data_IF_915830821673
#
_entry.id   IF_915830821673
#
_cell.length_a   1.000
_cell.length_b   1.000
_cell.length_c   1.000
_cell.angle_alpha   90.00
_cell.angle_beta   90.00
_cell.angle_gamma   90.00
#
_symmetry.space_group_name_H-M   'P 1'
#
loop_
_entity.id
_entity.type
_entity.pdbx_description
1 polymer ?
#
# COMPACT_ATOMS: atom_id res chain seq x y z
N UNK A 1 -27.80 6.63 -3.56
CA UNK A 1 -27.04 6.17 -4.60
C UNK A 1 -25.77 6.74 -4.67
N UNK A 2 -24.46 6.37 -3.64
CA UNK A 2 -23.23 7.00 -3.84
C UNK A 2 -22.62 6.71 -4.79
N UNK A 3 -22.01 7.88 -5.66
CA UNK A 3 -20.90 7.25 -6.94
C UNK A 3 -19.86 6.92 -6.10
N UNK A 4 -19.34 5.95 -5.85
CA UNK A 4 -18.37 5.56 -5.85
C UNK A 4 -17.54 6.27 -6.40
N UNK A 5 -17.00 7.31 -5.99
CA UNK A 5 -15.49 7.99 -6.26
C UNK A 5 -14.33 7.31 -6.55
N UNK A 6 -14.07 7.64 -8.32
CA UNK A 6 -12.67 6.92 -8.96
C UNK A 6 -12.10 7.21 -7.41
N UNK A 7 -10.64 6.12 -7.28
CA UNK A 7 -9.20 6.46 -7.04
C UNK A 7 -8.66 7.45 -7.23
N UNK A 8 -8.45 8.21 -8.13
CA UNK A 8 -7.80 9.69 -8.83
C UNK A 8 -8.73 10.41 -8.55
N UNK A 9 -10.00 10.57 -8.12
CA UNK A 9 -11.19 11.55 -7.22
C UNK A 9 -10.37 11.71 -6.43
N UNK A 10 -10.18 10.18 -4.77
CA UNK A 10 -10.36 10.03 -3.68
C UNK A 10 -8.06 10.58 -3.75
N UNK A 11 -7.50 10.48 -4.62
CA UNK A 11 -6.13 10.82 -4.14
C UNK A 11 -6.01 12.40 -4.64
N UNK A 12 -6.75 12.97 -5.61
CA UNK A 12 -6.75 14.12 -5.70
C UNK A 12 -7.20 15.39 -4.69
N UNK A 13 -8.43 14.49 -3.76
CA UNK A 13 -8.88 15.30 -3.08
C UNK A 13 -7.67 15.60 -1.48
N UNK A 14 -7.45 13.99 -1.35
CA UNK A 14 -6.52 13.96 -0.51
C UNK A 14 -5.62 14.98 -0.82
N UNK A 15 -4.76 15.16 -1.55
CA UNK A 15 -3.44 16.22 -2.10
C UNK A 15 -3.81 17.47 -2.07
N UNK A 16 -5.16 17.86 -2.22
CA UNK A 16 -5.78 19.52 -1.96
C UNK A 16 -6.30 19.24 -0.37
N UNK A 17 -6.03 18.48 0.36
CA UNK A 17 -6.21 18.63 1.95
C UNK A 17 -4.72 19.29 2.24
N UNK A 18 -3.72 18.90 1.52
CA UNK A 18 -2.04 18.91 2.00
C UNK A 18 -2.02 20.89 2.01
N UNK A 19 -0.92 21.01 3.04
CA UNK A 19 -0.66 22.53 3.07
C UNK A 19 -0.16 22.97 1.83
N UNK A 20 0.54 24.05 1.29
CA UNK A 20 1.41 24.28 -0.36
C UNK A 20 2.92 23.62 0.52
N UNK A 21 3.14 23.70 2.06
CA UNK A 21 4.44 23.37 2.21
C UNK A 21 4.78 21.85 2.31
N UNK A 22 3.26 21.69 3.04
CA UNK A 22 3.48 19.75 2.36
C UNK A 22 3.68 19.48 1.41
N UNK A 23 2.57 19.84 0.11
CA UNK A 23 2.70 19.67 -1.49
C UNK A 23 3.91 19.81 -1.82
N UNK A 24 4.89 20.93 -1.48
CA UNK A 24 6.16 20.75 -2.25
C UNK A 24 6.84 20.06 -1.96
N UNK A 25 7.10 19.51 -0.30
CA UNK A 25 7.82 18.61 0.28
C UNK A 25 7.66 17.29 -0.61
N UNK A 26 6.46 16.75 -0.70
CA UNK A 26 5.96 15.53 -1.27
C UNK A 26 6.08 15.83 -3.02
N UNK A 27 6.17 16.71 -3.48
CA UNK A 27 5.88 16.42 -5.12
C UNK A 27 7.84 16.39 -5.18
N UNK A 28 8.70 17.28 -4.29
CA UNK A 28 10.03 17.19 -4.08
C UNK A 28 10.47 15.94 -4.33
N UNK A 29 9.93 14.77 -3.11
CA UNK A 29 10.11 13.82 -2.49
C UNK A 29 9.84 12.51 -3.80
N UNK A 30 8.62 12.89 -3.97
CA UNK A 30 8.38 11.96 -5.35
C UNK A 30 8.97 12.18 -6.77
N UNK A 31 9.36 13.32 -6.99
CA UNK A 31 10.06 13.60 -8.09
C UNK A 31 11.31 12.92 -7.61
N UNK A 32 11.86 13.03 -7.16
CA UNK A 32 13.44 12.46 -6.47
C UNK A 32 13.45 10.85 -6.81
N UNK A 33 12.12 10.38 -6.09
CA UNK A 33 11.89 8.63 -6.27
C UNK A 33 11.83 8.24 -7.67
N UNK A 34 11.19 9.01 -8.23
CA UNK A 34 10.91 8.95 -9.83
C UNK A 34 11.97 9.04 -10.72
N UNK A 35 13.31 9.88 -10.41
CA UNK A 35 14.40 9.98 -10.96
C UNK A 35 15.18 8.65 -10.80
N UNK A 36 15.17 8.70 -9.54
CA UNK A 36 16.30 7.18 -8.71
C UNK A 36 15.30 5.95 -9.43
N UNK A 37 13.83 5.98 -9.65
CA UNK A 37 13.39 4.67 -10.45
C UNK A 37 13.56 4.46 -11.92
N UNK A 38 13.97 5.73 -12.74
CA UNK A 38 14.18 5.81 -13.96
C UNK A 38 15.99 5.63 -14.43
N UNK A 39 16.77 6.12 -12.90
CA UNK A 39 18.11 6.09 -13.06
C UNK A 39 18.33 4.37 -12.81
N UNK A 40 17.83 3.87 -12.13
CA UNK A 40 17.72 1.96 -12.09
C UNK A 40 17.44 1.96 -13.50
N UNK A 41 16.16 1.77 -14.17
CA UNK A 41 15.95 1.19 -14.79
C UNK A 41 16.76 1.71 -15.98
N UNK A 42 17.23 2.94 -16.31
CA UNK A 42 18.40 2.89 -17.61
C UNK A 42 19.69 1.76 -16.90
N UNK A 43 20.24 1.79 -16.10
CA UNK A 43 21.08 1.75 -15.19
C UNK A 43 20.46 -0.55 -15.70
N UNK A 44 19.32 -0.86 -15.29
CA UNK A 44 19.31 -2.34 -15.54
C UNK A 44 18.95 -2.59 -17.09
N UNK A 45 18.67 -1.22 -18.45
CA UNK A 45 18.59 -1.59 -19.79
C UNK A 45 20.31 -1.50 -20.45
N UNK A 46 20.65 -0.48 -19.74
CA UNK A 46 22.39 -0.20 -20.06
C UNK A 46 23.46 -1.66 -19.89
N UNK A 47 23.17 -2.57 -19.22
CA UNK A 47 23.81 -3.68 -18.68
C UNK A 47 22.87 -5.09 -19.24
N UNK A 48 23.35 -5.85 -19.94
CA UNK A 48 22.96 -6.83 -20.26
C UNK A 48 22.85 -8.27 -19.21
N UNK A 49 23.75 -8.38 -18.48
CA UNK A 49 24.19 -9.23 -17.02
C UNK A 49 22.38 -8.79 -16.11
N UNK A 50 22.61 -7.90 -15.83
CA UNK A 50 21.82 -7.09 -15.07
C UNK A 50 20.51 -6.96 -15.53
N UNK A 51 19.88 -6.81 -16.65
CA UNK A 51 18.65 -7.16 -17.63
C UNK A 51 18.16 -8.58 -17.55
N UNK A 52 19.12 -9.62 -18.01
CA UNK A 52 18.71 -10.95 -18.02
C UNK A 52 18.64 -11.76 -16.27
N UNK A 53 19.23 -10.96 -15.67
CA UNK A 53 19.46 -11.84 -14.34
C UNK A 53 17.80 -11.40 -13.51
N UNK A 54 17.55 -10.36 -14.14
CA UNK A 54 16.32 -9.48 -13.77
C UNK A 54 15.00 -10.15 -13.85
N UNK A 55 15.68 -10.43 -15.27
CA UNK A 55 14.41 -10.63 -16.10
C UNK A 55 13.94 -12.58 -15.83
N UNK A 56 15.13 -13.03 -15.73
CA UNK A 56 14.80 -14.29 -15.05
C UNK A 56 13.82 -14.87 -13.82
N UNK A 57 14.82 -13.52 -13.34
CA UNK A 57 14.10 -13.60 -11.59
C UNK A 57 12.64 -13.72 -11.41
N UNK A 58 12.13 -12.75 -13.06
CA UNK A 58 10.64 -12.26 -12.99
C UNK A 58 9.99 -13.74 -13.15
N UNK A 59 10.51 -13.93 -14.47
CA UNK A 59 10.14 -15.23 -14.89
C UNK A 59 10.15 -16.35 -14.46
N UNK A 60 10.89 -16.95 -13.09
CA UNK A 60 10.69 -17.66 -12.26
C UNK A 60 10.11 -16.94 -11.07
N UNK A 61 9.39 -16.38 -10.71
CA UNK A 61 8.30 -15.32 -9.72
C UNK A 61 6.84 -15.97 -10.56
N UNK A 62 6.04 -17.05 -9.10
CA UNK A 62 4.40 -17.21 -9.62
C UNK A 62 4.10 -15.63 -9.81
N UNK A 63 2.63 -16.18 -10.21
CA UNK A 63 1.59 -14.60 -10.55
C UNK A 63 1.50 -14.21 -9.57
N UNK A 64 1.06 -14.76 -8.30
CA UNK A 64 0.89 -14.32 -6.82
C UNK A 64 2.72 -13.91 -6.13
N UNK A 65 3.19 -13.98 -6.33
CA UNK A 65 4.78 -13.46 -6.20
C UNK A 65 4.60 -12.22 -6.63
N UNK A 66 4.48 -11.82 -8.35
CA UNK A 66 4.31 -10.96 -8.98
C UNK A 66 3.35 -9.87 -8.57
N UNK A 67 2.11 -10.28 -8.05
CA UNK A 67 1.49 -9.56 -7.70
C UNK A 67 1.39 -8.42 -6.30
N UNK A 68 2.13 -9.60 -5.07
CA UNK A 68 2.76 -9.26 -3.96
C UNK A 68 3.95 -8.37 -4.02
N UNK A 69 4.66 -8.06 -5.51
CA UNK A 69 5.58 -6.92 -5.35
C UNK A 69 5.12 -5.96 -5.63
N UNK A 70 4.53 -5.96 -6.65
CA UNK A 70 3.05 -4.52 -7.15
C UNK A 70 2.67 -4.30 -5.57
N UNK A 71 2.13 -5.16 -5.17
CA UNK A 71 0.94 -4.31 -3.90
C UNK A 71 1.87 -3.97 -2.77
N UNK A 72 3.25 -4.57 -2.77
CA UNK A 72 4.23 -3.92 -2.07
C UNK A 72 4.81 -2.66 -2.36
N UNK A 73 4.66 -2.47 -3.52
CA UNK A 73 5.22 -0.97 -4.35
C UNK A 73 4.46 0.38 -3.80
N UNK A 74 2.86 -0.87 -4.37
CA UNK A 74 1.72 0.05 -4.06
C UNK A 74 1.76 0.56 -2.38
N UNK A 75 1.40 -0.13 -1.52
CA UNK A 75 1.90 0.19 -0.04
C UNK A 75 2.84 1.28 0.54
N UNK A 76 4.12 0.81 -0.22
CA UNK A 76 5.30 2.30 -0.21
C UNK A 76 4.96 3.23 -0.69
N UNK A 77 4.01 3.65 -1.73
CA UNK A 77 3.52 4.90 -2.25
C UNK A 77 2.17 5.17 -1.62
N UNK A 78 1.69 4.50 -0.94
CA UNK A 78 0.01 4.96 0.13
C UNK A 78 0.97 5.48 1.33
N UNK A 79 2.15 4.81 2.30
CA UNK A 79 2.58 5.54 3.28
C UNK A 79 3.49 6.63 2.85
N UNK A 80 4.21 6.44 2.27
CA UNK A 80 4.41 8.00 2.11
C UNK A 80 3.51 8.95 1.46
N UNK A 81 2.36 8.90 0.87
CA UNK A 81 1.14 9.63 0.97
C UNK A 81 0.76 10.02 2.26
N UNK A 82 0.63 9.01 2.98
CA UNK A 82 -0.55 8.62 4.59
C UNK A 82 0.56 9.61 5.63
N UNK A 83 1.72 9.52 5.70
CA UNK A 83 2.85 10.35 6.16
C UNK A 83 2.86 12.00 5.84
N UNK A 84 2.60 12.31 4.69
CA UNK A 84 2.62 13.79 4.61
C UNK A 84 0.81 14.30 4.96
N UNK A 85 -0.05 13.73 4.64
CA UNK A 85 -1.13 13.88 4.87
C UNK A 85 -1.47 14.07 6.38
N UNK A 86 -0.99 13.44 7.62
CA UNK A 86 -0.99 13.76 8.96
C UNK A 86 -0.18 12.63 9.67
N UNK A 87 0.57 13.04 10.39
CA UNK A 87 1.58 12.23 11.10
C UNK A 87 0.87 11.94 12.26
N UNK A 88 -0.13 12.23 12.71
CA UNK A 88 -0.70 12.49 14.12
C UNK A 88 -2.25 11.65 14.20
N UNK A 89 -2.59 10.84 13.57
CA UNK A 89 -4.20 10.76 13.01
C UNK A 89 -3.86 8.83 12.47
N UNK A 90 -3.06 8.92 11.30
CA UNK A 90 -2.67 7.64 10.63
C UNK A 90 -1.49 7.13 11.35
N UNK A 91 -1.80 6.14 11.77
CA UNK A 91 -0.89 5.14 11.81
C UNK A 91 -0.35 4.37 10.82
N UNK A 92 0.69 4.44 10.42
CA UNK A 92 1.68 4.20 9.54
C UNK A 92 2.08 2.78 9.44
N UNK A 93 1.94 1.87 8.09
CA UNK A 93 2.33 0.30 8.18
C UNK A 93 3.27 -0.08 8.91
N UNK A 94 3.56 -1.15 8.81
CA UNK A 94 4.99 -1.95 9.84
C UNK A 94 6.04 -1.56 8.31
N UNK A 95 7.45 -1.33 8.90
CA UNK A 95 8.42 -1.50 7.68
C UNK A 95 8.78 -2.54 7.07
N UNK A 96 8.38 -3.99 7.87
CA UNK A 96 8.99 -4.88 7.67
C UNK A 96 7.66 -4.99 5.78
N UNK A 97 6.87 -4.83 5.51
CA UNK A 97 5.54 -4.76 4.69
C UNK A 97 6.11 -3.63 3.41
N UNK A 98 6.63 -2.59 4.00
CA UNK A 98 7.44 -1.64 3.04
C UNK A 98 8.36 -1.43 2.46
N UNK A 99 9.10 -2.27 2.96
CA UNK A 99 10.74 -2.28 2.42
C UNK A 99 10.80 -3.36 1.59
N UNK A 100 11.53 -3.03 0.70
CA UNK A 100 11.73 -3.69 -0.70
C UNK A 100 13.40 -4.27 -0.94
N UNK A 101 13.34 -5.44 -1.35
CA UNK A 101 15.03 -5.45 -1.56
C UNK A 101 15.43 -4.82 -2.85
N UNK A 102 16.70 -4.65 -2.96
CA UNK A 102 17.17 -4.13 -4.59
C UNK A 102 16.70 -4.77 -5.39
N UNK A 103 16.59 -6.24 -5.38
CA UNK A 103 16.33 -6.94 -6.46
C UNK A 103 14.79 -7.13 -7.12
N UNK A 104 13.92 -7.04 -5.48
CA UNK A 104 12.64 -6.75 -5.91
C UNK A 104 11.89 -5.62 -6.11
N UNK A 105 12.81 -4.57 -5.98
CA UNK A 105 12.58 -3.11 -6.33
C UNK A 105 13.00 -3.36 -8.35
N UNK A 106 14.07 -3.46 -8.52
CA UNK A 106 14.58 -3.50 -10.40
C UNK A 106 13.16 -4.80 -10.76
N UNK A 107 12.71 -5.77 -10.24
CA UNK A 107 11.89 -6.76 -10.25
C UNK A 107 10.65 -5.99 -10.83
N UNK A 108 9.94 -5.54 -9.80
CA UNK A 108 8.82 -4.52 -9.86
C UNK A 108 9.36 -3.05 -11.12
N UNK A 109 10.32 -2.46 -11.03
CA UNK A 109 10.23 -1.58 -12.25
C UNK A 109 10.10 -1.75 -13.28
N UNK A 110 10.45 -3.28 -13.81
CA UNK A 110 11.29 -4.10 -15.03
C UNK A 110 9.12 -4.59 -15.29
N UNK A 111 8.59 -4.78 -14.21
CA UNK A 111 7.62 -5.87 -14.89
C UNK A 111 6.36 -4.31 -15.23
N UNK A 112 6.12 -2.69 -14.08
CA UNK A 112 5.32 -2.31 -14.37
C UNK A 112 5.90 -1.67 -15.99
N UNK A 113 7.50 -1.26 -16.40
CA UNK A 113 7.26 -0.85 -17.65
C UNK A 113 7.37 -1.90 -18.65
N UNK A 114 7.37 -3.65 -18.42
CA UNK A 114 6.01 -4.11 -19.41
C UNK A 114 4.85 -4.02 -19.21
N UNK A 115 4.66 -3.90 -18.46
CA UNK A 115 2.72 -3.59 -18.34
C UNK A 115 2.76 -2.32 -18.89
N UNK A 116 3.25 -1.30 -19.35
CA UNK A 116 3.30 0.04 -19.94
C UNK A 116 3.88 0.03 -21.22
N UNK A 117 4.21 -0.61 -21.54
CA UNK A 117 4.52 -1.50 -23.27
C UNK A 117 3.77 -2.29 -23.78
N UNK A 118 3.68 -2.79 -22.95
CA UNK A 118 2.21 -3.78 -23.84
C UNK A 118 0.58 -2.81 -23.86
N UNK A 119 1.02 -1.77 -22.96
CA UNK A 119 -0.69 -1.04 -23.00
C UNK A 119 -0.58 -0.16 -24.24
N UNK A 120 0.61 0.14 -24.18
CA UNK A 120 0.79 1.50 -25.68
C UNK A 120 1.20 1.11 -27.02
N UNK A 121 2.25 -0.09 -26.95
CA UNK A 121 2.18 -1.31 -27.84
C UNK A 121 2.16 -2.65 -27.48
N UNK A 122 0.76 -3.50 -27.95
CA UNK A 122 0.68 -4.66 -27.43
C UNK A 122 1.56 -5.38 -28.32
N UNK A 123 1.79 -4.71 -29.47
CA UNK A 123 2.37 -6.05 -30.57
C UNK A 123 4.33 -6.18 -30.34
N UNK A 124 4.32 -5.05 -29.60
CA UNK A 124 5.93 -4.79 -29.69
C UNK A 124 6.81 -6.14 -29.44
N UNK A 125 6.73 -7.10 -28.28
CA UNK A 125 6.91 -7.95 -27.77
C UNK A 125 6.62 -8.91 -27.65
N UNK A 126 5.30 -9.11 -28.43
CA UNK A 126 4.91 -10.76 -29.09
C UNK A 126 5.48 -11.56 -29.82
N UNK A 127 6.05 -10.66 -31.22
CA UNK A 127 6.54 -11.38 -32.32
C UNK A 127 8.39 -10.93 -32.39
N UNK A 128 9.09 -10.66 -31.10
CA UNK A 128 10.40 -10.14 -30.79
C UNK A 128 10.62 -11.00 -29.75
N UNK A 129 12.14 -11.96 -30.36
CA UNK A 129 12.84 -12.63 -29.43
C UNK A 129 13.39 -11.98 -27.97
N UNK A 130 13.36 -12.83 -26.89
CA UNK A 130 14.10 -12.35 -25.84
C UNK A 130 15.27 -11.62 -25.86
N UNK A 131 16.22 -11.63 -26.88
CA UNK A 131 17.31 -11.27 -26.91
C UNK A 131 17.46 -9.62 -27.24
N UNK A 132 16.05 -9.39 -28.31
CA UNK A 132 15.76 -7.66 -28.86
C UNK A 132 14.91 -7.14 -27.67
N UNK A 133 14.05 -7.92 -26.38
CA UNK A 133 13.23 -7.11 -25.37
C UNK A 133 14.08 -6.01 -24.63
N UNK A 134 15.41 -5.97 -24.39
CA UNK A 134 16.17 -4.61 -23.57
C UNK A 134 15.87 -3.91 -24.91
N UNK A 135 16.36 -3.89 -26.20
CA UNK A 135 16.44 -2.43 -26.83
C UNK A 135 15.15 -2.02 -27.01
N UNK A 136 14.33 -3.00 -27.19
CA UNK A 136 12.59 -2.34 -27.66
C UNK A 136 12.38 -1.38 -26.34
N UNK A 137 12.87 -2.60 -25.14
CA UNK A 137 12.93 -1.05 -23.55
C UNK A 137 13.28 0.17 -23.58
N UNK A 138 14.52 -0.17 -23.79
CA UNK A 138 15.65 0.93 -24.08
C UNK A 138 15.20 1.98 -24.91
N UNK A 139 14.28 1.67 -26.46
CA UNK A 139 13.96 2.92 -27.34
C UNK A 139 13.03 3.32 -26.89
N UNK A 140 11.86 2.57 -26.13
CA UNK A 140 10.30 3.22 -25.42
C UNK A 140 10.57 4.00 -23.93
N UNK A 141 12.11 3.36 -23.70
CA UNK A 141 12.23 4.46 -22.38
C UNK A 141 13.06 5.71 -22.80
N UNK A 142 13.73 6.00 -23.93
CA UNK A 142 14.31 7.17 -24.29
C UNK A 142 13.29 8.17 -25.07
N UNK A 143 12.28 7.62 -26.08
CA UNK A 143 11.28 8.07 -26.74
C UNK A 143 10.10 8.66 -25.48
N UNK A 144 9.95 8.16 -23.88
CA UNK A 144 9.16 8.44 -23.28
C UNK A 144 10.15 9.82 -22.16
N UNK A 145 11.37 9.63 -22.29
CA UNK A 145 12.40 10.54 -21.25
C UNK A 145 12.28 11.66 -22.43
N UNK A 146 12.27 11.74 -23.37
CA UNK A 146 12.78 12.84 -24.58
C UNK A 146 11.55 13.93 -24.38
N UNK A 147 10.05 13.58 -23.84
CA UNK A 147 8.83 13.81 -23.70
C UNK A 147 9.17 15.09 -22.40
N UNK A 148 9.22 16.68 -23.02
CA UNK A 148 9.47 17.76 -22.05
C UNK A 148 9.19 17.68 -20.70
N UNK A 149 8.62 16.56 -20.07
CA UNK A 149 8.12 16.51 -18.88
C UNK A 149 9.52 15.84 -17.68
N UNK A 150 10.04 15.73 -18.57
CA UNK A 150 10.94 15.29 -17.91
C UNK A 150 12.54 16.29 -17.33
N UNK A 151 12.35 17.35 -17.85
CA UNK A 151 13.60 18.80 -17.81
C UNK A 151 12.76 19.77 -16.93
N UNK A 152 11.62 20.23 -16.12
CA UNK A 152 11.07 20.73 -15.48
C UNK A 152 9.44 20.33 -15.07
N UNK A 153 9.90 19.57 -13.76
CA UNK A 153 8.22 19.12 -13.73
C UNK A 153 7.73 19.89 -12.58
N UNK A 154 6.45 20.55 -13.23
CA UNK A 154 5.37 21.26 -12.89
C UNK A 154 5.04 20.35 -11.70
N UNK A 155 4.55 20.91 -10.40
CA UNK A 155 3.87 20.38 -9.27
C UNK A 155 2.68 19.90 -9.78
N UNK A 156 2.05 20.12 -10.97
CA UNK A 156 0.65 19.12 -11.47
C UNK A 156 1.27 18.17 -12.11
N UNK A 157 2.27 17.71 -12.82
CA UNK A 157 2.73 16.58 -13.61
C UNK A 157 3.52 15.59 -12.42
N UNK A 158 3.75 15.91 -11.77
CA UNK A 158 4.68 15.30 -10.93
C UNK A 158 3.27 14.18 -9.81
N UNK A 159 2.31 15.33 -9.40
CA UNK A 159 0.75 14.49 -9.06
C UNK A 159 -0.09 13.63 -9.75
N UNK A 160 -0.02 14.21 -11.34
CA UNK A 160 -0.56 13.39 -12.33
C UNK A 160 0.54 11.84 -12.21
N UNK A 161 1.71 11.93 -12.53
CA UNK A 161 2.46 11.01 -12.98
C UNK A 161 2.32 9.71 -11.33
N UNK A 162 1.96 10.72 -9.82
CA UNK A 162 1.81 9.76 -8.73
C UNK A 162 0.26 9.08 -8.93
N UNK A 163 -0.14 9.86 -9.41
CA UNK A 163 -1.97 9.18 -9.61
C UNK A 163 -2.02 8.14 -10.35
N UNK A 164 -1.34 8.54 -11.46
CA UNK A 164 -1.61 6.95 -12.71
C UNK A 164 -0.42 5.76 -12.44
N UNK A 165 0.35 6.06 -11.28
CA UNK A 165 1.24 5.10 -10.63
C UNK A 165 0.56 4.04 -9.84
N UNK A 166 -0.53 4.78 -8.98
CA UNK A 166 -1.28 4.24 -7.52
C UNK A 166 -1.77 3.75 -8.69
N UNK A 167 -2.90 4.11 -9.32
CA UNK A 167 -4.17 3.56 -10.09
C UNK A 167 -3.65 2.70 -11.27
N UNK A 168 -2.49 2.42 -11.62
CA UNK A 168 -1.98 1.47 -12.55
C UNK A 168 -1.54 0.11 -11.68
N UNK A 169 -1.08 0.41 -9.90
CA UNK A 169 -1.07 -0.74 -9.10
C UNK A 169 -2.11 -0.96 -8.63
N UNK A 170 -2.76 -0.41 -8.26
CA UNK A 170 -4.01 -0.66 -7.31
C UNK A 170 -5.35 -1.83 -8.52
N UNK A 171 -5.06 -1.10 -9.87
CA UNK A 171 -6.08 -1.86 -10.87
C UNK A 171 -5.17 -3.09 -10.98
N UNK A 172 -4.11 -3.25 -11.20
CA UNK A 172 -3.46 -4.79 -10.88
C UNK A 172 -3.79 -5.21 -9.87
N UNK A 173 -3.75 -4.88 -8.69
CA UNK A 173 -4.53 -5.52 -7.62
C UNK A 173 -5.32 -5.72 -7.45
N UNK A 174 -6.49 -5.24 -7.36
CA UNK A 174 -7.81 -5.84 -7.57
C UNK A 174 -8.05 -7.01 -8.33
N UNK A 175 -7.61 -6.64 -9.90
CA UNK A 175 -7.70 -8.17 -10.79
C UNK A 175 -7.35 -9.10 -10.60
N UNK A 176 -6.04 -9.10 -10.08
CA UNK A 176 -5.52 -10.35 -9.01
C UNK A 176 -6.04 -10.73 -7.97
N UNK A 177 -6.70 -9.73 -7.17
CA UNK A 177 -7.76 -10.84 -5.96
C UNK A 177 -9.28 -11.24 -6.51
N UNK A 178 -9.61 -10.73 -8.03
CA UNK A 178 -10.71 -11.69 -8.21
C UNK A 178 -10.35 -12.64 -8.57
N UNK A 179 -9.32 -13.29 -9.42
CA UNK A 179 -9.09 -14.51 -9.52
C UNK A 179 -8.73 -15.70 -9.14
N UNK A 180 -8.65 -15.17 -7.80
CA UNK A 180 -8.41 -16.57 -6.80
C UNK A 180 -9.69 -17.38 -6.21
N UNK A 181 -9.66 -18.22 -7.43
CA UNK A 181 -10.17 -19.68 -7.37
C UNK A 181 -9.43 -20.41 -6.20
N UNK A 182 -10.18 -20.98 -4.89
CA UNK A 182 -9.91 -22.53 -4.77
C UNK A 182 -8.50 -22.89 -3.54
N UNK A 183 -8.04 -21.88 -3.33
CA UNK A 183 -7.15 -22.20 -2.16
C UNK A 183 -6.90 -21.61 -0.81
N UNK A 184 -8.06 -20.94 0.31
CA UNK A 184 -7.06 -20.23 1.45
C UNK A 184 -6.82 -19.01 2.00
N UNK A 185 -6.60 -18.26 0.88
CA UNK A 185 -5.96 -17.35 1.02
C UNK A 185 -7.04 -15.72 0.26
N UNK A 186 -8.76 -15.82 0.46
CA UNK A 186 -9.57 -15.07 0.44
C UNK A 186 -8.57 -13.66 1.09
N UNK A 187 -8.22 -12.48 0.40
CA UNK A 187 -8.69 -11.68 0.65
C UNK A 187 -9.20 -10.71 0.38
N UNK A 188 -9.82 -10.33 2.25
CA UNK A 188 -11.22 -10.04 1.87
C UNK A 188 -11.34 -8.75 1.65
N UNK A 189 -11.42 -8.65 0.10
CA UNK A 189 -12.45 -7.32 -0.20
C UNK A 189 -13.61 -7.41 -1.04
N UNK A 190 -14.37 -7.52 0.17
CA UNK A 190 -15.66 -7.16 -0.34
C UNK A 190 -16.75 -5.54 -0.10
N UNK A 191 -16.51 -5.30 -1.48
CA UNK A 191 -17.47 -4.31 -1.49
C UNK A 191 -18.72 -4.48 -2.12
N UNK A 192 -19.71 -4.93 -1.45
CA UNK A 192 -21.03 -4.72 -1.67
C UNK A 192 -21.91 -5.04 -0.65
N UNK A 193 -23.10 -4.08 -0.02
CA UNK A 193 -23.97 -4.41 0.90
C UNK A 193 -25.18 -4.90 -0.18
N UNK A 194 -25.52 -6.09 -0.13
CA UNK A 194 -27.00 -6.71 -0.32
C UNK A 194 -26.94 -7.92 0.04
N UNK A 195 -28.12 -7.79 1.12
CA UNK A 195 -28.29 -8.85 2.03
C UNK A 195 -29.02 -10.33 1.61
N UNK A 196 -29.27 -10.46 2.63
CA UNK A 196 -29.68 -12.14 2.70
C UNK A 196 -28.90 -13.18 2.19
N UNK A 197 -28.48 -14.07 2.69
CA UNK A 197 -28.71 -15.70 3.68
C UNK A 197 -27.95 -16.09 4.13
N UNK A 198 -28.20 -16.45 4.90
CA UNK A 198 -27.89 -17.49 6.53
C UNK A 198 -26.70 -18.30 6.06
N UNK A 199 -25.11 -17.99 5.34
CA UNK A 199 -24.03 -18.65 5.73
C UNK A 199 -22.79 -17.55 6.77
N UNK A 200 -22.46 -18.51 7.89
CA UNK A 200 -21.35 -18.37 8.14
C UNK A 200 -19.88 -18.39 7.98
N UNK A 201 -19.97 -17.79 6.94
CA UNK A 201 -18.43 -17.54 6.90
C UNK A 201 -17.80 -16.93 7.49
N UNK A 202 -16.62 -17.49 8.16
CA UNK A 202 -15.96 -17.18 8.91
C UNK A 202 -15.41 -16.29 8.66
N UNK A 203 -15.47 -14.99 9.21
CA UNK A 203 -14.73 -13.50 8.81
C UNK A 203 -13.14 -13.57 9.31
N UNK A 204 -12.03 -14.28 8.51
CA UNK A 204 -10.53 -14.61 9.24
C UNK A 204 -10.24 -13.90 9.62
N UNK A 205 -9.81 -13.45 11.04
CA UNK A 205 -9.69 -12.84 12.04
C UNK A 205 -8.14 -12.28 11.40
N UNK A 206 -7.83 -11.14 11.23
CA UNK A 206 -6.23 -10.60 10.99
C UNK A 206 -5.25 -10.09 11.94
N UNK A 207 -4.21 -10.39 12.73
CA UNK A 207 -3.63 -10.24 13.74
C UNK A 207 -3.01 -8.62 13.42
N UNK A 208 -2.52 -7.89 14.45
CA UNK A 208 -2.22 -7.04 14.56
C UNK A 208 -0.66 -7.41 14.18
N UNK A 209 -0.03 -6.24 13.54
CA UNK A 209 1.28 -6.09 13.07
C UNK A 209 2.19 -5.46 14.80
N UNK A 210 3.09 -6.84 14.81
CA UNK A 210 4.17 -7.30 16.24
C UNK A 210 4.64 -6.18 16.44
N UNK A 211 5.25 -4.97 15.47
CA UNK A 211 5.66 -3.86 15.76
C UNK A 211 4.93 -2.94 16.59
N UNK A 212 3.85 -3.04 15.86
CA UNK A 212 2.52 -2.14 16.47
C UNK A 212 2.96 -2.41 17.48
N UNK A 213 1.82 -3.63 17.92
CA UNK A 213 1.83 -4.31 19.46
C UNK A 213 2.86 -3.95 20.48
N UNK A 214 4.10 -3.99 20.05
CA UNK A 214 5.32 -3.46 20.65
C UNK A 214 5.11 -2.25 21.19
N UNK A 215 5.12 -1.10 20.23
CA UNK A 215 5.28 -0.02 20.41
C UNK A 215 4.18 0.70 21.14
N UNK A 216 3.10 0.13 21.42
CA UNK A 216 1.86 0.73 21.88
C UNK A 216 2.52 0.68 23.62
N UNK A 217 1.84 2.20 24.01
CA UNK A 217 2.39 2.67 25.52
C UNK A 217 1.89 1.37 26.38
N UNK A 218 2.55 1.47 27.73
CA UNK A 218 2.05 1.38 29.02
C UNK A 218 1.83 2.89 29.73
N UNK A 219 0.40 2.45 29.79
CA UNK A 219 -0.02 3.69 31.04
C UNK A 219 -1.10 3.52 32.19
N UNK A 220 -0.27 4.23 33.37
CA UNK A 220 -0.70 4.38 34.54
C UNK A 220 -2.17 4.41 34.33
N UNK A 221 -3.39 3.89 33.89
CA UNK A 221 -4.68 3.91 34.22
C UNK A 221 -4.99 5.00 34.72
N UNK A 222 -6.02 5.79 34.26
CA UNK A 222 -7.17 6.59 35.37
C UNK A 222 -7.43 5.41 36.21
N UNK A 223 -7.81 6.07 37.14
CA UNK A 223 -7.89 5.18 38.58
C UNK A 223 -9.18 4.63 38.64
N UNK A 224 -10.03 4.62 37.58
CA UNK A 224 -11.40 4.35 37.48
C UNK A 224 -12.07 3.30 36.34
N UNK A 225 -11.09 3.09 35.25
CA UNK A 225 -11.62 2.17 34.14
C UNK A 225 -11.54 1.21 34.17
N UNK A 226 -12.81 0.18 33.68
CA UNK A 226 -13.34 -1.25 34.11
C UNK A 226 -12.65 -2.07 32.62
N UNK A 227 -12.29 -2.90 32.50
CA UNK A 227 -11.31 -3.16 31.26
C UNK A 227 -12.36 -4.59 30.72
N UNK A 228 -13.20 -3.72 29.11
CA UNK A 228 -14.14 -4.50 28.89
C UNK A 228 -14.32 -6.00 28.27
N UNK A 229 -13.02 -6.42 28.20
CA UNK A 229 -12.32 -8.05 27.85
C UNK A 229 -12.87 -8.84 29.32
N UNK A 230 -12.03 -8.19 30.42
CA UNK A 230 -12.39 -9.43 32.01
C UNK A 230 -13.62 -9.05 32.77
N UNK A 231 -14.00 -7.57 32.56
CA UNK A 231 -14.86 -6.93 33.49
C UNK A 231 -14.45 -6.84 34.50
N UNK A 232 -12.73 -6.34 34.48
CA UNK A 232 -12.31 -6.30 35.85
C UNK A 232 -11.66 -5.00 36.17
N UNK A 233 -11.24 -4.21 36.78
CA UNK A 233 -11.04 -2.92 37.66
C UNK A 233 -9.50 -2.86 37.12
N UNK A 234 -9.00 -1.80 36.36
CA UNK A 234 -7.54 -1.56 35.73
C UNK A 234 -7.04 -0.96 36.88
N UNK A 235 -6.61 -1.38 37.82
CA UNK A 235 -5.57 -0.85 38.84
C UNK A 235 -4.23 0.30 38.24
N UNK A 236 -4.24 1.18 38.90
CA UNK A 236 -2.80 1.89 38.46
C UNK A 236 -1.38 1.35 38.87
N UNK A 237 -0.80 1.19 37.49
CA UNK A 237 0.76 0.60 37.28
C UNK A 237 0.65 0.07 35.85
N UNK A 238 1.66 -0.84 35.44
CA UNK A 238 2.51 -1.51 34.61
C UNK A 238 1.70 -2.54 33.61
N UNK A 239 0.59 -2.59 33.85
CA UNK A 239 -0.27 -3.74 33.41
C UNK A 239 -1.29 -3.30 32.51
N UNK A 240 -1.47 -1.91 32.39
CA UNK A 240 -2.60 -1.15 31.41
C UNK A 240 -2.01 -1.05 30.45
N UNK A 241 -3.03 -1.26 29.09
CA UNK A 241 -2.20 -1.28 27.46
C UNK A 241 -3.53 0.28 26.94
N UNK A 242 -2.49 1.41 26.40
CA UNK A 242 -3.72 2.22 25.81
C UNK A 242 -3.27 1.95 24.51
N UNK A 243 -4.76 2.07 23.83
CA UNK A 243 -4.84 2.00 22.25
C UNK A 243 -5.05 3.30 21.38
N UNK A 244 -4.38 3.73 20.02
CA UNK A 244 -4.31 4.78 19.58
C UNK A 244 -5.51 5.14 19.57
N UNK A 245 -6.60 4.66 19.84
CA UNK A 245 -8.16 5.14 19.57
C UNK A 245 -8.74 5.87 21.26
N UNK A 246 -7.51 5.62 21.82
CA UNK A 246 -7.91 6.35 23.49
C UNK A 246 -8.30 5.01 24.48
N UNK A 247 -8.55 4.27 24.17
CA UNK A 247 -9.46 2.97 25.18
C UNK A 247 -8.12 2.14 25.64
N UNK A 248 -8.61 1.98 26.87
CA UNK A 248 -7.27 1.25 27.97
C UNK A 248 -8.20 -0.59 28.18
N UNK A 249 -7.40 -1.45 28.24
CA UNK A 249 -6.89 -2.93 28.59
C UNK A 249 -5.74 -3.09 29.31
N UNK A 250 -5.97 -4.15 30.14
CA UNK A 250 -5.23 -5.03 30.54
C UNK A 250 -4.11 -5.55 29.35
N UNK A 251 -2.32 -5.62 29.29
CA UNK A 251 -2.19 -6.02 28.63
C UNK A 251 -2.17 -7.75 28.75
N UNK A 252 -2.25 -8.32 29.52
CA UNK A 252 -3.07 -9.49 29.62
C UNK A 252 -4.17 -10.16 28.89
N UNK A 253 -5.34 -9.15 28.92
CA UNK A 253 -6.28 -9.31 27.91
C UNK A 253 -6.40 -8.59 26.22
N UNK A 254 -5.56 -8.29 26.30
CA UNK A 254 -5.75 -7.30 24.77
C UNK A 254 -5.02 -8.14 23.95
N UNK A 255 -3.10 -8.59 24.59
CA UNK A 255 -2.12 -9.41 23.87
C UNK A 255 -3.07 -10.60 23.16
N UNK A 256 -3.81 -11.65 23.51
CA UNK A 256 -4.04 -12.27 22.70
C UNK A 256 -5.74 -12.02 21.62
N UNK A 257 -6.19 -11.19 21.92
CA UNK A 257 -7.07 -10.44 21.18
C UNK A 257 -6.36 -9.81 19.66
N UNK A 258 -5.39 -9.01 20.23
CA UNK A 258 -4.54 -8.59 18.92
C UNK A 258 -3.95 -9.48 17.88
N UNK A 259 -3.78 -10.94 18.89
CA UNK A 259 -2.63 -11.89 18.06
C UNK A 259 -3.70 -12.78 17.27
N UNK A 260 -5.26 -12.23 17.38
CA UNK A 260 -6.02 -12.84 16.85
C UNK A 260 -6.64 -11.83 15.32
N UNK A 261 -7.36 -10.77 15.97
CA UNK A 261 -7.50 -9.24 15.56
C UNK A 261 -6.78 -8.39 15.60
N UNK A 262 -6.96 -7.22 14.32
CA UNK A 262 -6.29 -6.41 14.53
C UNK A 262 -6.95 -4.65 14.87
N UNK A 263 -8.46 -5.44 15.46
CA UNK A 263 -9.67 -4.32 15.35
C UNK A 263 -9.60 -3.79 17.00
N UNK A 264 -10.08 -2.93 17.67
CA UNK A 264 -10.10 -2.06 19.43
C UNK A 264 -11.82 -3.33 19.36
N UNK A 265 -11.49 -3.57 20.65
CA UNK A 265 -12.99 -4.29 21.01
C UNK A 265 -13.87 -3.09 21.51
N UNK A 266 -14.19 -2.49 21.59
CA UNK A 266 -14.67 -0.99 22.03
C UNK A 266 -15.03 -0.13 20.56
N UNK A 267 -14.58 0.06 19.81
CA UNK A 267 -14.68 0.83 18.84
C UNK A 267 -14.21 0.47 17.28
N UNK A 268 -13.82 -0.51 17.64
CA UNK A 268 -13.35 -1.54 15.92
C UNK A 268 -12.41 -0.42 15.07
N UNK A 269 -11.65 0.00 16.11
CA UNK A 269 -10.56 0.96 15.63
C UNK A 269 -9.88 -0.09 14.61
N UNK A 270 -8.97 -0.02 13.59
CA UNK A 270 -8.12 -1.05 12.97
C UNK A 270 -6.78 -0.24 12.98
N UNK A 271 -5.76 -1.52 13.79
CA UNK A 271 -4.41 -1.22 13.78
C UNK A 271 -3.59 -1.79 12.78
N UNK A 272 -2.62 -1.68 11.84
CA UNK A 272 -1.91 -1.73 11.08
C UNK A 272 -1.46 -3.44 11.11
N UNK A 273 -1.69 -3.90 9.82
CA UNK A 273 -1.43 -5.54 10.24
C UNK A 273 -0.29 -5.63 8.79
N UNK A 274 0.52 -7.07 9.22
CA UNK A 274 1.79 -7.85 8.46
C UNK A 274 1.12 -8.14 7.33
N UNK A 275 -0.45 -8.20 6.96
CA UNK A 275 -0.72 -8.49 5.64
C UNK A 275 -0.95 -7.05 4.61
N UNK A 276 -0.17 -7.32 3.61
CA UNK A 276 0.24 -6.23 2.35
C UNK A 276 -0.95 -5.93 2.16
N UNK A 277 -2.34 -6.63 1.67
CA UNK A 277 -3.37 -6.78 0.88
C UNK A 277 -4.40 -5.49 1.87
N UNK A 278 -4.50 -6.45 3.25
CA UNK A 278 -5.24 -5.50 4.19
C UNK A 278 -4.70 -4.20 4.51
N UNK A 279 -3.37 -4.21 4.61
CA UNK A 279 -2.66 -2.72 4.54
C UNK A 279 -3.71 -1.55 3.66
N UNK A 280 -3.41 -2.02 2.11
CA UNK A 280 -3.74 -1.31 1.31
C UNK A 280 -4.82 -1.10 1.43
N UNK A 281 -5.47 -1.58 1.67
CA UNK A 281 -6.93 -1.72 1.83
C UNK A 281 -7.42 -0.57 2.90
N UNK A 282 -6.39 -0.71 4.22
CA UNK A 282 -7.04 0.26 5.96
C UNK A 282 -6.29 1.62 5.50
N UNK A 283 -5.53 1.79 4.60
CA UNK A 283 -4.99 2.88 4.10
C UNK A 283 -5.80 3.44 3.34
N UNK A 284 -6.43 2.81 2.31
CA UNK A 284 -7.54 3.96 0.93
C UNK A 284 -8.50 3.71 2.01
N UNK A 285 -9.14 3.29 3.38
CA UNK A 285 -10.09 2.99 3.52
C UNK A 285 -9.79 4.90 4.76
N UNK A 286 -8.90 4.95 5.21
CA UNK A 286 -8.34 6.45 5.85
C UNK A 286 -8.37 7.47 4.98
N UNK A 287 -7.61 7.01 3.83
CA UNK A 287 -7.66 8.52 2.38
C UNK A 287 -8.91 8.87 2.10
N UNK A 288 -10.06 7.53 2.21
CA UNK A 288 -11.08 7.98 1.26
C UNK A 288 -12.42 8.73 2.64
N UNK A 289 -11.54 8.13 3.70
CA UNK A 289 -12.32 8.91 4.87
C UNK A 289 -12.24 10.43 5.02
N UNK A 290 -10.86 10.67 4.63
CA UNK A 290 -10.54 12.24 4.72
C UNK A 290 -10.71 12.86 3.94
N UNK A 291 -11.13 12.53 2.39
CA UNK A 291 -11.67 12.76 1.44
C UNK A 291 -13.04 13.46 1.42
N UNK A 292 -14.04 12.78 2.11
CA UNK A 292 -15.41 12.42 2.86
C UNK A 292 -15.81 13.48 3.79
N UNK A 293 -14.50 13.71 4.55
CA UNK A 293 -14.82 14.46 5.91
C UNK A 293 -14.62 16.04 5.71
N UNK A 294 -14.27 16.28 4.37
CA UNK A 294 -13.98 17.68 4.16
C UNK A 294 -15.03 18.44 3.70
N UNK A 295 -16.41 17.98 3.85
CA UNK A 295 -17.82 19.19 3.94
C UNK A 295 -18.33 19.29 5.29
#
# INVERSE_FOLDING_TARGET
MEHQKSLEAIVMEVLSTLTPLQLTKFTHHFSSLYHHNCHRIFSLLSSPTLFSLTLHHLNSLSLRRKSLLIARHLLSKFAILAYFVEKNTILLPSPSITTMSLRDVDAVLMLLLLCELRQHEPGALHNAPLSCWRNILRDYMAKDMLKLSGIESCCSEVIIKFIELVAKCKNFVNVMASDGGDQGRSYGISNSVTGNDDERKDKKMLAASVAVVVSLPSSNGGGDDQCVICKEDMKLGRDVCKLPCDHFYHWKCILPWLKKTNTCPCCRFQLPSDDVFAEIQRLWDVLAKISGGAT
#
